data_IF_445422696094
#
_entry.id   IF_445422696094
#
_cell.length_a   1.000
_cell.length_b   1.000
_cell.length_c   1.000
_cell.angle_alpha   90.00
_cell.angle_beta   90.00
_cell.angle_gamma   90.00
#
_symmetry.space_group_name_H-M   'P 1'
#
loop_
_entity.id
_entity.type
_entity.pdbx_description
1 polymer ?
#
# COMPACT_ATOMS: atom_id res chain seq x y z
N UNK A 1 -12.95 0.86 -10.22
CA UNK A 1 -12.29 1.22 -11.61
C UNK A 1 -10.28 0.62 -10.86
N UNK A 2 -10.32 1.27 -10.19
CA UNK A 2 -8.34 1.58 -9.65
C UNK A 2 -8.72 -0.08 -8.68
N UNK A 3 -9.69 -0.36 -7.96
CA UNK A 3 -9.57 -1.98 -7.08
C UNK A 3 -9.54 -3.25 -7.98
N UNK A 4 -10.01 -2.54 -9.23
CA UNK A 4 -9.72 -3.97 -10.30
C UNK A 4 -8.78 -4.25 -10.91
N UNK A 5 -8.18 -3.12 -11.26
CA UNK A 5 -6.66 -2.79 -11.53
C UNK A 5 -5.88 -3.24 -10.75
N UNK A 6 -6.04 -2.81 -9.10
CA UNK A 6 -4.99 -3.41 -8.32
C UNK A 6 -5.03 -4.82 -8.01
N UNK A 7 -6.32 -5.71 -8.51
CA UNK A 7 -6.08 -7.17 -8.44
C UNK A 7 -5.48 -8.09 -9.80
N UNK A 8 -5.51 -7.08 -10.85
CA UNK A 8 -4.40 -7.67 -12.28
C UNK A 8 -3.27 -7.42 -12.24
N UNK A 9 -2.52 -8.77 -12.16
CA UNK A 9 -0.86 -8.63 -12.10
C UNK A 9 -0.59 -7.88 -13.58
N UNK A 10 -1.12 -7.44 -14.12
CA UNK A 10 -0.54 -6.76 -15.54
C UNK A 10 -0.83 -5.42 -15.25
N UNK A 11 -1.31 -5.18 -14.44
CA UNK A 11 -1.18 -3.51 -13.98
C UNK A 11 -0.48 -3.64 -12.95
N UNK A 12 0.19 -4.71 -12.27
CA UNK A 12 1.08 -4.62 -11.32
C UNK A 12 2.78 -2.85 -11.38
N UNK A 13 3.47 -3.09 -12.69
CA UNK A 13 3.90 -2.35 -12.75
C UNK A 13 3.75 -0.57 -12.48
N UNK A 14 2.55 -0.39 -13.33
CA UNK A 14 1.45 0.73 -13.52
C UNK A 14 1.81 1.37 -11.36
N UNK A 15 1.44 1.00 -10.91
CA UNK A 15 1.12 1.13 -9.42
C UNK A 15 2.66 1.26 -9.15
N UNK A 16 3.44 0.40 -9.14
CA UNK A 16 4.96 0.67 -8.45
C UNK A 16 5.57 1.80 -9.48
N UNK A 17 5.38 2.10 -10.41
CA UNK A 17 5.63 2.94 -11.30
C UNK A 17 5.40 4.61 -9.84
N UNK A 18 6.20 5.64 -9.41
CA UNK A 18 6.45 5.90 -8.44
C UNK A 18 5.98 7.28 -8.03
N UNK A 19 4.35 7.35 -9.15
CA UNK A 19 3.40 8.65 -8.97
C UNK A 19 2.45 8.12 -8.08
N UNK A 20 1.59 6.92 -8.60
CA UNK A 20 0.72 6.52 -8.36
C UNK A 20 0.41 6.00 -6.61
N UNK A 21 1.34 4.86 -5.86
CA UNK A 21 0.96 4.75 -4.81
C UNK A 21 1.30 5.80 -3.42
N UNK A 22 2.60 6.77 -3.73
CA UNK A 22 2.37 8.05 -3.14
C UNK A 22 0.78 8.92 -3.51
N UNK A 23 0.94 9.14 -4.10
CA UNK A 23 -0.77 9.72 -4.35
C UNK A 23 -1.86 9.51 -3.78
N UNK A 24 -1.90 8.30 -3.71
CA UNK A 24 -2.85 7.46 -3.03
C UNK A 24 -3.20 7.82 -1.79
N UNK A 25 -1.36 7.04 -1.24
CA UNK A 25 -1.15 7.82 0.35
C UNK A 25 -1.57 8.86 0.98
N UNK A 26 -1.67 10.08 -0.18
CA UNK A 26 -1.37 11.64 0.13
C UNK A 26 -2.92 11.41 0.63
N UNK A 27 -3.96 10.67 -0.77
CA UNK A 27 -5.05 11.51 -0.33
C UNK A 27 -6.24 10.55 0.38
N UNK A 28 -5.38 9.23 1.04
CA UNK A 28 -5.81 8.69 2.03
C UNK A 28 -5.72 9.35 3.49
N UNK A 29 -4.73 9.99 3.88
CA UNK A 29 -4.68 11.11 4.93
C UNK A 29 -5.04 11.98 5.13
N UNK A 30 -5.73 12.78 3.73
CA UNK A 30 -6.10 13.95 3.62
C UNK A 30 -7.55 14.72 3.91
N UNK A 31 -7.43 15.01 5.14
CA UNK A 31 -8.87 15.47 5.64
C UNK A 31 -10.03 16.05 4.86
N UNK A 32 -9.22 16.43 4.12
CA UNK A 32 -10.29 16.89 2.64
C UNK A 32 -10.95 15.89 1.67
N UNK A 33 -10.42 14.92 1.66
CA UNK A 33 -10.80 13.77 1.06
C UNK A 33 -11.72 13.35 1.96
N UNK A 34 -13.23 12.83 0.97
CA UNK A 34 -14.69 12.24 1.81
C UNK A 34 -13.76 10.63 2.40
N UNK A 35 -14.22 10.47 3.49
CA UNK A 35 -14.64 8.63 4.01
C UNK A 35 -14.70 7.88 3.35
N UNK A 36 -15.80 7.78 2.53
CA UNK A 36 -16.02 6.76 0.98
C UNK A 36 -14.66 6.26 0.55
N UNK A 37 -14.02 8.14 -0.19
CA UNK A 37 -13.07 7.30 -1.17
C UNK A 37 -11.97 7.44 -0.26
N UNK A 38 -11.52 7.88 0.92
CA UNK A 38 -10.30 7.25 1.72
C UNK A 38 -10.63 5.69 2.19
N UNK A 39 -11.79 5.23 1.86
CA UNK A 39 -11.90 3.67 2.39
C UNK A 39 -11.61 2.99 1.44
N UNK A 40 -12.01 3.47 -0.26
CA UNK A 40 -11.94 3.49 -1.41
C UNK A 40 -10.55 2.65 -1.87
N UNK A 41 -9.90 3.97 -1.15
CA UNK A 41 -8.15 4.02 -1.78
C UNK A 41 -7.70 3.59 -0.73
N UNK A 42 -8.13 3.40 0.71
CA UNK A 42 -7.02 2.17 1.29
C UNK A 42 -7.34 0.64 1.09
N UNK A 43 -8.52 0.07 0.31
CA UNK A 43 -8.86 -1.15 0.08
C UNK A 43 -7.63 -0.51 -1.27
N UNK A 44 -7.85 -0.18 -2.04
CA UNK A 44 -7.33 -0.08 -3.14
C UNK A 44 -5.40 -0.92 -2.93
N UNK A 45 -5.22 0.42 -1.86
CA UNK A 45 -3.89 0.54 -1.37
C UNK A 45 -3.45 -1.55 -0.75
N UNK A 46 -4.28 -1.46 0.18
CA UNK A 46 -4.29 -3.29 0.45
C UNK A 46 -4.13 -4.04 -0.56
N UNK A 47 -4.79 -4.42 -1.46
CA UNK A 47 -5.04 -5.06 -2.75
C UNK A 47 -3.40 -5.09 -3.67
N UNK A 48 -3.26 -3.76 -3.89
CA UNK A 48 -1.75 -3.15 -4.55
C UNK A 48 -0.91 -3.35 -4.06
N UNK A 49 -0.86 -3.38 -2.77
CA UNK A 49 0.55 -3.59 -1.82
C UNK A 49 1.02 -5.33 -2.18
N UNK A 50 -0.25 -6.30 -1.96
CA UNK A 50 -0.04 -7.43 -2.01
C UNK A 50 0.06 -7.95 -3.18
N UNK A 51 0.06 -7.46 -4.33
CA UNK A 51 0.15 -7.78 -6.36
C UNK A 51 1.57 -7.16 -6.04
N UNK A 52 1.82 -5.98 -5.82
CA UNK A 52 3.41 -5.40 -6.13
C UNK A 52 4.37 -5.03 -5.52
N UNK A 53 4.07 -5.54 -3.92
CA UNK A 53 5.71 -5.61 -2.72
C UNK A 53 6.42 -6.30 -3.41
N UNK A 54 6.13 -7.27 -3.92
CA UNK A 54 7.31 -7.88 -4.38
C UNK A 54 8.35 -7.84 -6.00
N UNK A 55 7.86 -6.56 -6.54
CA UNK A 55 8.23 -6.04 -7.81
C UNK A 55 8.98 -4.44 -7.45
N UNK A 56 7.96 -4.11 -6.21
CA UNK A 56 8.98 -2.43 -5.50
C UNK A 56 10.48 -2.81 -5.69
N UNK A 57 11.45 -1.82 -5.88
CA UNK A 57 12.47 -1.34 -6.11
C UNK A 57 12.54 -1.20 -4.25
N UNK A 58 13.78 -1.12 -3.72
CA UNK A 58 14.34 -1.17 -2.13
C UNK A 58 13.62 0.12 -1.94
N UNK A 59 13.96 0.98 -2.36
CA UNK A 59 13.58 2.62 -2.17
C UNK A 59 12.46 2.74 -2.55
N UNK A 60 11.42 2.32 -3.14
CA UNK A 60 10.55 2.33 -3.51
C UNK A 60 9.66 1.66 -2.07
N UNK A 61 10.03 0.90 -1.87
CA UNK A 61 9.50 -0.82 -1.08
C UNK A 61 9.56 0.58 0.71
N UNK A 62 10.73 0.92 0.90
CA UNK A 62 11.02 1.78 2.14
C UNK A 62 9.95 2.88 2.29
N UNK A 63 9.82 3.67 0.84
CA UNK A 63 8.95 4.57 1.05
C UNK A 63 7.84 4.62 1.17
N UNK A 64 7.11 3.09 1.13
CA UNK A 64 5.65 2.97 1.29
C UNK A 64 6.05 2.52 2.41
N UNK A 65 6.51 1.76 3.06
CA UNK A 65 6.60 1.47 4.45
C UNK A 65 6.39 2.68 5.20
N UNK A 66 7.00 3.57 5.54
CA UNK A 66 6.84 4.89 5.68
C UNK A 66 5.84 5.83 5.69
N UNK A 67 5.34 5.72 4.27
CA UNK A 67 4.03 6.00 4.18
C UNK A 67 2.84 5.84 4.93
N UNK A 68 2.94 4.31 4.98
CA UNK A 68 1.87 3.45 5.43
C UNK A 68 1.67 3.90 7.09
N UNK A 69 3.03 4.02 7.37
CA UNK A 69 3.19 4.13 9.03
C UNK A 69 2.97 5.53 9.57
N UNK A 70 2.57 6.52 9.05
CA UNK A 70 2.71 7.88 9.15
C UNK A 70 0.84 7.65 8.64
N UNK A 71 0.28 7.32 7.74
CA UNK A 71 -1.05 6.88 7.64
C UNK A 71 -1.85 6.54 8.54
N UNK A 72 -1.26 5.19 8.87
CA UNK A 72 -2.15 4.47 10.61
C UNK A 72 -2.19 5.66 11.45
N UNK A 73 -1.27 6.26 11.31
CA UNK A 73 -1.28 7.12 12.72
C UNK A 73 -2.56 8.52 12.13
N UNK A 74 -2.49 9.14 11.64
CA UNK A 74 -3.13 10.10 11.04
C UNK A 74 -5.03 9.47 10.49
N UNK A 75 -5.03 8.61 10.56
CA UNK A 75 -6.48 8.06 10.50
C UNK A 75 -7.28 7.71 11.75
N UNK A 76 -8.82 8.04 11.68
CA UNK A 76 -9.04 7.99 12.93
C UNK A 76 -8.85 6.42 13.58
N UNK A 77 -8.80 6.15 14.63
CA UNK A 77 -8.34 4.53 15.27
C UNK A 77 -9.75 3.33 14.82
N UNK A 78 -10.50 3.89 14.56
CA UNK A 78 -11.73 3.29 14.87
C UNK A 78 -12.72 2.71 13.37
N UNK A 79 -11.86 3.32 12.24
CA UNK A 79 -12.43 3.21 11.00
C UNK A 79 -11.98 2.05 10.31
N UNK A 80 -12.68 1.59 8.92
CA UNK A 80 -11.89 0.63 8.31
C UNK A 80 -11.08 0.72 7.57
N UNK A 81 -10.53 2.62 7.19
CA UNK A 81 -9.60 3.22 6.56
C UNK A 81 -8.48 2.38 7.55
N UNK A 82 -8.13 3.12 8.60
CA UNK A 82 -7.29 2.27 9.20
C UNK A 82 -6.97 0.70 9.24
N UNK A 83 -7.70 -0.43 9.01
CA UNK A 83 -7.68 -1.45 9.68
C UNK A 83 -7.30 -1.83 8.10
N UNK A 84 -7.54 -1.08 7.02
CA UNK A 84 -7.13 -1.65 5.45
C UNK A 84 -5.68 -1.25 5.44
N UNK A 85 -5.37 -0.01 5.85
CA UNK A 85 -3.86 0.11 5.96
C UNK A 85 -3.02 -0.65 6.85
N UNK A 86 -3.17 -0.87 8.43
CA UNK A 86 -3.03 -2.21 8.82
C UNK A 86 -2.40 -2.94 8.55
N UNK A 87 -3.67 -3.67 7.41
CA UNK A 87 -3.45 -5.22 7.11
C UNK A 87 -2.51 -4.94 5.48
N UNK A 88 -2.52 -3.85 5.08
CA UNK A 88 -1.83 -4.23 3.82
C UNK A 88 0.05 -3.23 4.62
N UNK A 89 0.15 -2.42 5.69
CA UNK A 89 1.55 -2.94 6.18
C UNK A 89 1.65 -4.44 6.42
N UNK A 90 0.80 -4.92 7.19
CA UNK A 90 1.29 -6.51 7.48
C UNK A 90 1.69 -7.11 6.56
N UNK A 91 1.33 -7.32 5.26
CA UNK A 91 1.18 -7.54 4.33
C UNK A 91 2.46 -7.26 3.57
N UNK A 92 2.84 -6.01 3.40
CA UNK A 92 4.44 -5.62 2.86
C UNK A 92 5.67 -6.08 3.60
N UNK A 93 5.30 -6.21 5.09
CA UNK A 93 6.23 -6.50 6.12
C UNK A 93 6.48 -8.22 5.80
N UNK A 94 5.40 -8.68 5.96
CA UNK A 94 5.42 -10.07 5.24
C UNK A 94 6.21 -10.59 3.96
N UNK A 95 5.95 -9.28 2.79
CA UNK A 95 6.86 -9.88 1.54
C UNK A 95 8.46 -9.16 1.76
N UNK A 96 8.75 -8.48 2.90
CA UNK A 96 10.23 -8.25 3.48
C UNK A 96 10.95 -9.04 3.64
N UNK A 97 10.43 -10.24 4.46
CA UNK A 97 10.62 -11.34 5.15
C UNK A 97 10.94 -12.23 4.25
N UNK A 98 10.10 -12.57 3.04
CA UNK A 98 10.03 -13.41 2.22
C UNK A 98 11.43 -12.88 1.60
N UNK A 99 11.68 -11.69 0.75
CA UNK A 99 12.66 -10.87 0.26
C UNK A 99 14.30 -11.65 0.49
N UNK A 100 14.13 -10.72 1.94
CA UNK A 100 15.05 -11.40 3.11
C UNK A 100 15.45 -12.84 3.01
N UNK A 101 14.55 -13.23 3.00
CA UNK A 101 15.25 -15.45 3.30
C UNK A 101 15.08 -15.46 2.05
N UNK A 102 14.65 -15.12 1.08
CA UNK A 102 14.82 -15.48 -0.44
C UNK A 102 16.56 -15.48 -1.34
N UNK A 103 16.99 -14.22 -0.44
CA UNK A 103 18.66 -14.25 -0.49
C UNK A 103 19.87 -14.45 0.06
N UNK A 104 18.91 -15.58 1.14
CA UNK A 104 19.90 -15.71 1.79
C UNK A 104 20.45 -17.39 1.79
N UNK A 105 19.96 -17.63 0.49
CA UNK A 105 20.32 -19.24 -0.09
C UNK A 105 20.59 -18.97 -1.69
N UNK A 106 21.59 -17.50 -1.61
CA UNK A 106 21.92 -17.90 -2.94
C UNK A 106 23.49 -16.85 -2.93
#
# INVERSE_FOLDING_TARGET
LLLFLAQCPEAAPFFADGGLLPLMLEKVRSKSTGELVQHKLAQVLHATIGQCGRVLSEAAFQEVELALSEAIKEVDPDTAVRRNLAEASGNLMQIKSQRAGASAWR
#
